data_IF_450543034663
#
_entry.id   IF_450543034663
#
_cell.length_a   1.000
_cell.length_b   1.000
_cell.length_c   1.000
_cell.angle_alpha   90.00
_cell.angle_beta   90.00
_cell.angle_gamma   90.00
#
_symmetry.space_group_name_H-M   'P 1'
#
loop_
_entity.id
_entity.type
_entity.pdbx_description
1 polymer ?
#
# COMPACT_ATOMS: atom_id res chain seq x y z
N UNK A 1 -31.52 1.56 20.57
CA UNK A 1 -29.66 1.47 20.41
C UNK A 1 -29.62 1.78 18.80
N UNK A 2 -28.92 3.04 18.25
CA UNK A 2 -28.68 2.97 16.79
C UNK A 2 -27.46 2.32 16.53
N UNK A 3 -27.94 1.60 15.74
CA UNK A 3 -26.61 0.24 15.28
C UNK A 3 -25.60 1.30 14.36
N UNK A 4 -24.64 1.17 14.85
CA UNK A 4 -23.42 1.50 14.20
C UNK A 4 -23.20 1.12 13.05
N UNK A 5 -23.05 1.66 12.39
CA UNK A 5 -23.06 1.35 10.56
C UNK A 5 -21.60 1.28 10.37
N UNK A 6 -21.05 -0.07 10.14
CA UNK A 6 -19.46 0.02 9.94
C UNK A 6 -19.55 -0.23 8.22
N UNK A 7 -17.97 0.18 7.79
CA UNK A 7 -17.38 -0.03 6.54
C UNK A 7 -17.44 -1.78 5.81
N UNK A 8 -18.02 -1.61 5.15
CA UNK A 8 -18.20 -3.02 4.56
C UNK A 8 -17.82 -3.28 3.27
N UNK A 9 -16.56 -2.70 2.23
CA UNK A 9 -15.84 -2.45 0.96
C UNK A 9 -16.51 -4.17 0.39
N UNK A 10 -16.02 -4.86 1.23
CA UNK A 10 -15.97 -6.56 0.57
C UNK A 10 -17.71 -6.49 0.37
N UNK A 11 -18.26 -6.26 0.16
CA UNK A 11 -20.14 -6.37 -0.51
C UNK A 11 -20.64 -4.91 -1.33
N UNK A 12 -19.56 -4.30 -1.71
CA UNK A 12 -19.85 -2.90 -2.44
C UNK A 12 -19.81 -3.52 -3.78
N UNK A 13 -21.05 -3.83 -4.51
CA UNK A 13 -20.64 -3.58 -6.06
C UNK A 13 -20.86 -2.25 -6.90
N UNK A 14 -21.07 -1.13 -6.43
CA UNK A 14 -20.97 -0.21 -7.39
C UNK A 14 -19.51 0.51 -7.60
N UNK A 15 -18.65 0.46 -6.21
CA UNK A 15 -17.17 1.19 -6.58
C UNK A 15 -17.20 2.32 -7.00
N UNK A 16 -17.95 3.05 -6.57
CA UNK A 16 -17.55 4.94 -6.45
C UNK A 16 -16.40 5.27 -6.83
N UNK A 17 -15.66 4.60 -5.61
CA UNK A 17 -14.67 5.13 -5.38
C UNK A 17 -12.98 4.19 -6.33
N UNK A 18 -13.86 4.12 -6.89
CA UNK A 18 -12.81 3.46 -8.31
C UNK A 18 -13.20 4.41 -10.00
N UNK A 19 -11.86 5.79 -9.33
CA UNK A 19 -12.21 6.45 -10.83
C UNK A 19 -12.02 5.63 -12.00
N UNK A 20 -12.52 5.85 -13.11
CA UNK A 20 -12.41 5.36 -14.39
C UNK A 20 -11.15 6.36 -15.23
N UNK A 21 -9.82 5.56 -15.51
CA UNK A 21 -8.96 6.16 -15.91
C UNK A 21 -9.27 6.83 -17.51
N UNK A 22 -9.13 8.55 -17.34
CA UNK A 22 -9.41 9.72 -18.83
C UNK A 22 -10.85 10.14 -18.70
N UNK A 23 -11.45 9.67 -17.88
CA UNK A 23 -12.96 10.86 -16.89
C UNK A 23 -12.33 11.57 -16.24
N UNK A 24 -12.44 12.76 -16.23
CA UNK A 24 -12.23 13.85 -15.24
C UNK A 24 -13.68 14.17 -14.26
N UNK A 25 -14.55 13.53 -13.95
CA UNK A 25 -15.95 13.34 -13.93
C UNK A 25 -15.52 12.91 -11.82
N UNK A 26 -16.21 13.93 -11.35
CA UNK A 26 -16.07 13.45 -9.84
C UNK A 26 -16.94 12.25 -9.40
N UNK A 27 -16.59 10.92 -8.90
CA UNK A 27 -17.30 9.91 -8.79
C UNK A 27 -18.69 10.68 -8.02
N UNK A 28 -19.69 9.48 -8.30
CA UNK A 28 -21.24 9.85 -7.84
C UNK A 28 -21.06 9.14 -6.15
N UNK A 29 -20.49 10.21 -5.65
CA UNK A 29 -20.51 9.22 -4.08
C UNK A 29 -21.93 9.07 -3.62
N UNK A 30 -23.06 9.86 -4.05
CA UNK A 30 -24.22 10.04 -3.57
C UNK A 30 -25.02 8.42 -3.58
N UNK A 31 -24.61 8.07 -5.02
CA UNK A 31 -24.71 6.94 -5.03
C UNK A 31 -24.21 5.66 -4.31
N UNK A 32 -23.09 6.35 -3.51
CA UNK A 32 -22.04 4.86 -2.73
C UNK A 32 -23.53 4.40 -1.60
N UNK A 33 -23.19 2.82 -1.38
CA UNK A 33 -23.93 2.56 -0.65
C UNK A 33 -23.82 3.29 1.02
N UNK A 34 -24.88 2.93 1.69
CA UNK A 34 -25.29 3.24 3.08
C UNK A 34 -23.70 3.10 4.00
N UNK A 35 -23.09 1.86 4.16
CA UNK A 35 -21.77 1.35 4.52
C UNK A 35 -20.65 1.72 4.03
N UNK A 36 -20.48 2.54 2.76
CA UNK A 36 -19.62 3.28 1.83
C UNK A 36 -18.50 4.26 3.03
N UNK A 37 -17.21 3.80 3.57
CA UNK A 37 -16.37 4.78 3.86
C UNK A 37 -16.36 5.89 3.69
N UNK A 38 -16.49 6.39 2.31
CA UNK A 38 -16.60 7.76 1.81
C UNK A 38 -17.38 8.24 2.04
N UNK A 39 -18.96 7.30 2.69
CA UNK A 39 -19.69 8.43 3.12
C UNK A 39 -19.93 8.56 4.87
N UNK A 40 -19.62 7.19 5.22
CA UNK A 40 -19.63 7.24 6.75
C UNK A 40 -18.53 7.91 7.69
N UNK A 41 -17.52 8.37 7.06
CA UNK A 41 -16.00 8.79 7.42
C UNK A 41 -15.58 9.61 6.71
N UNK A 42 -16.19 10.49 5.57
CA UNK A 42 -15.69 12.03 4.90
C UNK A 42 -15.11 12.55 5.41
N UNK A 43 -14.95 13.29 7.08
CA UNK A 43 -13.84 13.94 7.42
C UNK A 43 -12.47 13.28 7.69
N UNK A 44 -12.49 11.81 7.84
CA UNK A 44 -11.48 11.36 8.08
C UNK A 44 -10.66 10.81 6.73
N UNK A 45 -11.31 10.91 5.94
CA UNK A 45 -10.59 10.87 4.35
C UNK A 45 -10.14 12.12 3.79
N UNK A 46 -10.70 13.30 4.23
CA UNK A 46 -10.85 14.99 3.89
C UNK A 46 -9.22 15.41 4.81
N UNK A 47 -8.86 14.72 5.75
CA UNK A 47 -8.11 14.47 6.41
C UNK A 47 -6.79 14.06 6.22
N UNK A 48 -7.09 12.33 5.74
CA UNK A 48 -5.92 11.80 4.81
C UNK A 48 -5.74 12.33 4.13
N UNK A 49 -6.57 13.24 2.84
CA UNK A 49 -6.24 13.72 1.78
C UNK A 49 -5.11 14.75 1.73
N UNK A 50 -5.50 15.69 2.73
CA UNK A 50 -4.55 16.54 3.57
C UNK A 50 -3.59 16.58 3.42
N UNK A 51 -2.74 15.40 4.12
CA UNK A 51 -1.82 14.89 3.91
C UNK A 51 -0.57 14.58 2.71
N UNK A 52 -1.77 14.79 1.93
CA UNK A 52 -0.90 14.45 0.31
C UNK A 52 -0.60 15.99 0.03
N UNK A 53 -0.53 17.23 0.90
CA UNK A 53 -0.47 18.75 0.55
C UNK A 53 0.79 18.66 0.79
N UNK A 54 1.30 17.88 2.22
CA UNK A 54 2.85 18.04 2.02
C UNK A 54 3.56 17.17 0.93
N UNK A 55 4.50 18.04 0.62
CA UNK A 55 5.87 17.26 -0.30
C UNK A 55 6.54 16.06 -0.09
N UNK A 56 6.82 15.68 0.86
CA UNK A 56 7.45 14.30 1.13
C UNK A 56 6.35 13.37 0.77
N UNK A 57 5.20 13.70 1.77
CA UNK A 57 4.40 12.45 1.56
C UNK A 57 3.85 12.52 0.00
N UNK A 58 3.97 13.34 -0.89
CA UNK A 58 3.31 13.84 -2.34
C UNK A 58 4.38 12.93 -2.98
N UNK A 59 5.49 13.24 -2.70
CA UNK A 59 6.85 12.78 -3.71
C UNK A 59 6.49 11.52 -3.14
N UNK A 60 6.51 10.39 -1.80
CA UNK A 60 6.79 9.48 -1.86
C UNK A 60 5.51 8.61 -2.26
N UNK A 61 4.21 9.13 -2.62
CA UNK A 61 3.14 8.00 -3.14
C UNK A 61 3.68 8.71 -4.56
N UNK A 62 4.04 9.90 -5.03
CA UNK A 62 4.12 9.55 -6.48
C UNK A 62 5.30 8.60 -7.00
N UNK A 63 6.20 8.12 -5.93
CA UNK A 63 7.23 6.97 -6.48
C UNK A 63 6.96 5.85 -6.51
N UNK A 64 6.38 5.93 -5.14
CA UNK A 64 5.97 4.62 -5.35
C UNK A 64 4.59 3.80 -6.23
N UNK A 65 3.63 4.84 -6.66
CA UNK A 65 2.59 4.41 -7.65
C UNK A 65 3.55 4.41 -8.89
N UNK A 66 4.60 5.02 -9.23
CA UNK A 66 5.29 4.86 -10.16
C UNK A 66 6.34 3.73 -10.44
N UNK A 67 6.73 3.10 -9.20
CA UNK A 67 7.43 2.14 -9.08
C UNK A 67 6.49 0.55 -9.17
N UNK A 68 5.19 0.50 -8.80
CA UNK A 68 4.09 -0.32 -8.55
C UNK A 68 3.81 -0.42 -10.46
N UNK A 69 3.54 0.86 -11.10
CA UNK A 69 3.20 0.95 -12.55
C UNK A 69 4.20 -0.11 -13.25
N UNK A 70 5.72 0.50 -13.22
CA UNK A 70 6.73 -0.04 -14.02
C UNK A 70 7.21 -1.65 -13.49
N UNK A 71 6.32 -2.52 -12.62
CA UNK A 71 6.05 -3.79 -12.03
C UNK A 71 4.87 -4.76 -13.00
N UNK A 72 4.43 -3.86 -13.40
CA UNK A 72 3.20 -4.61 -14.50
C UNK A 72 3.23 -4.42 -16.31
N UNK A 73 2.79 -4.86 -16.64
CA UNK A 73 2.90 -4.93 -18.15
C UNK A 73 1.36 -5.49 -18.43
N UNK A 74 0.71 -4.70 -19.72
CA UNK A 74 -0.41 -5.06 -20.45
C UNK A 74 0.20 -6.19 -21.33
N UNK A 75 -0.90 -7.31 -21.29
CA UNK A 75 -0.63 -8.25 -22.30
C UNK A 75 -2.38 -8.66 -23.12
N UNK A 76 -2.06 -9.37 -24.11
CA UNK A 76 -3.29 -9.68 -24.92
C UNK A 76 -4.46 -9.85 -23.80
N UNK A 77 -4.02 -10.74 -22.55
CA UNK A 77 -4.76 -11.30 -21.75
C UNK A 77 -5.52 -10.72 -19.86
N UNK A 78 -4.68 -9.36 -20.21
CA UNK A 78 -4.99 -8.76 -19.40
C UNK A 78 -3.35 -7.66 -18.75
N UNK A 79 -3.31 -7.82 -17.16
CA UNK A 79 -2.28 -7.15 -16.42
C UNK A 79 -1.50 -8.63 -16.05
N UNK A 80 0.20 -8.33 -17.00
CA UNK A 80 0.78 -9.13 -15.80
C UNK A 80 2.04 -9.02 -15.27
N UNK A 81 2.75 -9.47 -14.18
CA UNK A 81 3.80 -9.09 -13.42
C UNK A 81 4.94 -9.15 -13.82
N UNK A 82 5.69 -7.92 -14.45
CA UNK A 82 7.30 -7.72 -14.77
C UNK A 82 7.90 -8.55 -13.66
N UNK A 83 7.83 -7.82 -12.54
CA UNK A 83 8.63 -8.15 -11.17
C UNK A 83 7.81 -8.80 -10.17
N UNK A 84 8.47 -9.55 -9.18
CA UNK A 84 7.94 -9.71 -7.94
C UNK A 84 8.16 -8.96 -7.08
N UNK A 85 6.67 -8.56 -6.19
CA UNK A 85 7.48 -7.62 -5.05
C UNK A 85 8.48 -7.58 -3.80
N UNK A 86 9.42 -8.36 -3.56
CA UNK A 86 10.46 -8.49 -3.15
C UNK A 86 11.17 -7.09 -4.20
N UNK A 87 11.15 -7.67 -5.63
CA UNK A 87 12.38 -6.36 -6.85
C UNK A 87 11.27 -5.43 -6.62
N UNK A 88 10.33 -4.83 -7.06
CA UNK A 88 9.82 -4.10 -6.42
C UNK A 88 10.21 -3.18 -5.48
N UNK A 89 9.93 -4.03 -3.97
CA UNK A 89 10.50 -3.23 -3.13
C UNK A 89 12.11 -2.44 -3.00
N UNK A 90 12.98 -3.09 -3.70
CA UNK A 90 14.32 -3.17 -4.31
C UNK A 90 14.45 -1.69 -4.95
N UNK A 91 13.84 -1.93 -5.90
CA UNK A 91 13.87 -0.86 -7.14
C UNK A 91 13.39 0.59 -6.23
N UNK A 92 12.32 0.33 -5.71
CA UNK A 92 11.47 1.63 -4.89
C UNK A 92 12.33 1.69 -4.30
N UNK A 93 13.47 1.06 -2.87
CA UNK A 93 14.56 1.57 -2.28
C UNK A 93 15.46 2.11 -3.32
N UNK A 94 15.86 1.51 -3.99
CA UNK A 94 16.88 2.31 -4.64
C UNK A 94 16.74 3.47 -5.32
N UNK A 95 15.38 3.54 -5.51
CA UNK A 95 15.04 5.11 -6.34
C UNK A 95 15.01 5.88 -5.05
N UNK A 96 14.50 5.90 -4.19
CA UNK A 96 14.80 6.89 -3.17
C UNK A 96 16.05 7.03 -2.57
N UNK A 97 17.03 6.62 -2.86
CA UNK A 97 18.06 6.36 -2.47
C UNK A 97 18.66 5.80 -0.78
N UNK A 98 17.61 4.91 -0.43
CA UNK A 98 18.00 3.95 1.08
C UNK A 98 18.76 3.58 0.89
N UNK A 99 19.18 3.68 2.03
CA UNK A 99 20.83 2.42 2.07
C UNK A 99 20.27 1.38 3.16
N UNK A 100 19.31 1.70 4.25
CA UNK A 100 18.86 1.40 5.25
C UNK A 100 17.51 -0.02 5.04
N UNK A 101 17.00 -1.20 5.38
CA UNK A 101 16.01 -1.35 5.13
C UNK A 101 15.52 -1.73 6.87
N UNK A 102 14.14 -1.76 7.22
CA UNK A 102 13.61 -2.21 8.30
C UNK A 102 12.85 -3.35 8.13
N UNK A 103 12.90 -4.34 8.57
CA UNK A 103 11.91 -5.42 8.92
C UNK A 103 11.28 -5.91 10.45
N UNK A 104 10.13 -5.95 10.36
CA UNK A 104 9.33 -6.11 11.75
C UNK A 104 8.91 -7.63 11.49
N UNK A 105 8.61 -8.20 12.24
CA UNK A 105 8.04 -9.93 11.52
C UNK A 105 7.44 -10.19 12.77
N UNK A 106 6.62 -11.35 12.79
CA UNK A 106 6.29 -12.25 13.41
C UNK A 106 7.29 -13.60 13.55
N UNK A 107 7.14 -14.16 14.92
CA UNK A 107 8.53 -14.65 15.03
C UNK A 107 8.31 -16.22 14.44
N UNK A 108 7.21 -16.69 13.74
CA UNK A 108 6.97 -17.74 12.92
C UNK A 108 7.29 -17.41 11.54
N UNK A 109 7.58 -16.26 11.00
CA UNK A 109 7.98 -16.05 9.81
C UNK A 109 9.93 -15.98 9.90
N UNK A 110 10.71 -16.58 10.85
CA UNK A 110 11.54 -16.58 11.20
C UNK A 110 12.04 -16.84 9.88
N UNK A 111 12.19 -17.70 9.19
CA UNK A 111 12.93 -18.66 8.10
C UNK A 111 12.88 -17.63 7.02
N UNK A 112 11.91 -16.87 6.67
CA UNK A 112 11.20 -16.37 5.48
C UNK A 112 12.00 -14.98 5.48
N UNK A 113 12.37 -14.73 6.52
CA UNK A 113 12.89 -13.25 6.82
C UNK A 113 13.94 -13.22 6.71
N UNK A 114 14.71 -14.04 7.09
CA UNK A 114 15.84 -14.66 6.82
C UNK A 114 16.74 -14.41 5.46
N UNK A 115 15.51 -15.55 4.58
CA UNK A 115 15.69 -15.21 3.06
C UNK A 115 16.09 -14.14 2.74
N UNK A 116 14.60 -13.14 3.01
CA UNK A 116 14.58 -11.55 2.57
C UNK A 116 15.47 -10.71 2.65
N UNK A 117 16.60 -11.08 4.27
CA UNK A 117 17.07 -9.99 4.38
C UNK A 117 18.63 -10.50 4.24
N UNK A 118 18.74 -11.44 3.60
CA UNK A 118 19.99 -12.44 2.46
C UNK A 118 19.63 -11.61 0.93
N UNK A 119 18.43 -11.71 0.98
CA UNK A 119 18.32 -10.88 -0.54
C UNK A 119 18.72 -9.64 -0.31
N UNK A 120 18.23 -9.11 0.85
CA UNK A 120 18.40 -7.55 0.28
C UNK A 120 19.78 -7.22 0.54
N UNK A 121 20.50 -7.62 1.70
CA UNK A 121 22.00 -7.75 1.73
C UNK A 121 22.52 -7.93 0.48
N UNK A 122 22.71 -8.57 -0.02
CA UNK A 122 22.96 -8.53 -1.74
C UNK A 122 22.94 -7.88 -2.03
N UNK A 123 21.64 -7.50 -2.38
CA UNK A 123 21.26 -5.96 -3.47
C UNK A 123 22.16 -4.87 -2.73
N UNK A 124 22.27 -4.44 -1.52
CA UNK A 124 23.78 -3.54 -1.41
C UNK A 124 22.65 -2.58 0.07
N UNK A 125 21.58 -3.15 0.51
CA UNK A 125 21.08 -2.77 1.55
C UNK A 125 21.66 -2.75 3.06
N UNK A 126 21.68 -2.31 3.90
CA UNK A 126 21.96 -2.70 5.46
C UNK A 126 20.40 -2.81 6.09
N UNK A 127 20.25 -4.48 6.61
CA UNK A 127 19.23 -4.58 7.24
C UNK A 127 19.29 -4.64 8.54
N UNK A 128 18.03 -4.05 9.36
CA UNK A 128 17.76 -3.85 10.22
C UNK A 128 16.46 -4.56 10.92
N UNK A 129 16.22 -5.69 11.49
CA UNK A 129 14.96 -6.39 11.82
C UNK A 129 14.92 -6.55 13.38
N UNK A 130 13.40 -6.61 13.51
CA UNK A 130 12.80 -6.87 14.79
C UNK A 130 11.74 -8.03 14.94
N UNK A 131 11.76 -8.85 15.89
CA UNK A 131 10.94 -9.93 15.75
C UNK A 131 9.90 -9.41 16.81
N UNK A 132 8.61 -9.70 16.87
CA UNK A 132 7.05 -9.60 17.51
C UNK A 132 7.48 -10.41 19.03
N UNK A 133 8.28 -10.73 19.33
CA UNK A 133 8.56 -11.62 20.71
C UNK A 133 9.74 -10.69 21.24
N UNK A 134 10.52 -9.84 20.51
CA UNK A 134 11.17 -8.41 21.59
C UNK A 134 10.51 -7.93 23.01
N UNK A 135 11.19 -8.31 23.53
CA UNK A 135 10.53 -8.24 25.16
C UNK A 135 10.10 -9.14 25.94
N UNK A 136 10.33 -10.54 25.55
CA UNK A 136 9.53 -11.68 25.71
C UNK A 136 8.43 -11.54 26.61
N UNK A 137 7.44 -10.64 26.36
CA UNK A 137 6.31 -10.79 26.75
C UNK A 137 5.21 -11.77 26.13
N UNK A 138 5.04 -12.53 27.48
CA UNK A 138 3.70 -13.61 26.87
C UNK A 138 2.58 -13.47 26.20
#
# INVERSE_FOLDING_TARGET
>A
MERKTYPQCHRCEKRVCYPVIGVDEEPPFNEAPEFCPMRLHSEVIQRALSEYDREDVREFARLASLQEFECYEWVPEGISTRFPRVEETIQFAKKNGYKRIGIAFCIGLMNEVRILAQILERKGFEVVSVCCKAGAIP
#
